data_IF_250183211351
#
_entry.id   IF_250183211351
#
_cell.length_a   1.000
_cell.length_b   1.000
_cell.length_c   1.000
_cell.angle_alpha   90.00
_cell.angle_beta   90.00
_cell.angle_gamma   90.00
#
_symmetry.space_group_name_H-M   'P 1'
#
loop_
_entity.id
_entity.type
_entity.pdbx_description
1 polymer ?
#
# COMPACT_ATOMS: atom_id res chain seq x y z
N UNK A 1 4.80 8.10 -14.72
CA UNK A 1 3.70 7.36 -14.86
C UNK A 1 3.44 6.78 -13.93
N UNK A 2 2.12 6.46 -13.40
CA UNK A 2 1.50 6.56 -11.79
C UNK A 2 1.79 5.22 -11.01
N UNK A 3 2.48 4.08 -11.90
CA UNK A 3 2.96 3.03 -11.43
C UNK A 3 3.67 2.28 -10.15
N UNK A 4 4.82 3.21 -10.17
CA UNK A 4 5.72 3.48 -9.09
C UNK A 4 5.14 4.48 -7.78
N UNK A 5 4.41 4.67 -7.77
CA UNK A 5 3.69 6.10 -7.11
C UNK A 5 2.60 5.25 -5.82
N UNK A 6 2.06 4.17 -6.30
CA UNK A 6 0.80 3.35 -5.86
C UNK A 6 1.60 2.54 -4.39
N UNK A 7 2.58 2.19 -4.59
CA UNK A 7 3.25 1.71 -3.39
C UNK A 7 4.26 2.55 -2.69
N UNK A 8 4.37 3.78 -2.85
CA UNK A 8 5.22 5.08 -1.95
C UNK A 8 4.24 4.92 -0.48
N UNK A 9 4.83 4.89 0.56
CA UNK A 9 4.41 5.22 2.17
C UNK A 9 4.28 6.17 1.96
N UNK A 10 2.90 6.93 2.23
CA UNK A 10 2.48 8.30 1.82
C UNK A 10 2.49 8.85 3.37
N UNK A 11 3.75 9.18 3.77
CA UNK A 11 3.84 9.78 5.25
C UNK A 11 3.01 10.76 5.00
N UNK A 12 2.11 11.63 5.99
CA UNK A 12 1.81 12.82 5.88
C UNK A 12 1.66 13.33 7.56
N UNK A 13 2.60 14.21 7.19
CA UNK A 13 2.90 14.67 8.58
C UNK A 13 2.27 16.07 9.03
N UNK A 14 1.23 16.22 8.72
CA UNK A 14 0.35 17.37 8.85
C UNK A 14 -1.25 17.03 8.77
N UNK A 15 -1.68 17.05 10.10
CA UNK A 15 -3.11 16.98 10.34
C UNK A 15 -4.49 17.28 9.12
N UNK A 16 -4.19 18.33 8.50
CA UNK A 16 -4.81 19.12 7.72
C UNK A 16 -4.31 18.59 6.11
N UNK A 17 -3.52 17.97 6.04
CA UNK A 17 -3.17 17.44 4.81
C UNK A 17 -3.69 16.11 4.95
N UNK A 18 -4.03 15.55 6.47
CA UNK A 18 -4.26 13.82 6.06
C UNK A 18 -6.17 14.30 5.82
N UNK A 19 -6.72 15.37 6.13
CA UNK A 19 -8.33 15.35 6.13
C UNK A 19 -8.47 15.58 4.59
N UNK A 20 -7.62 16.78 4.14
CA UNK A 20 -7.24 16.87 2.69
C UNK A 20 -7.68 15.57 1.68
N UNK A 21 -6.57 14.61 2.06
CA UNK A 21 -6.16 13.51 1.52
C UNK A 21 -7.36 12.54 1.28
N UNK A 22 -8.23 12.39 2.64
CA UNK A 22 -9.31 11.29 3.11
C UNK A 22 -10.40 12.13 2.15
N UNK A 23 -10.46 13.60 1.94
CA UNK A 23 -11.74 13.58 1.58
C UNK A 23 -11.72 13.78 -0.05
N UNK A 24 -10.50 13.66 -0.50
CA UNK A 24 -9.81 13.80 -1.77
C UNK A 24 -10.32 11.80 -2.13
N UNK A 25 -10.46 11.25 -1.46
CA UNK A 25 -10.14 9.87 -1.71
C UNK A 25 -12.21 9.73 -1.62
N UNK A 26 -12.54 10.25 -1.07
CA UNK A 26 -14.03 10.19 -0.75
C UNK A 26 -14.98 10.99 -2.43
N UNK A 27 -14.34 11.96 -2.48
CA UNK A 27 -14.69 12.67 -4.32
C UNK A 27 -14.49 11.61 -4.80
N UNK A 28 -13.25 10.95 -5.40
CA UNK A 28 -12.89 9.83 -6.72
C UNK A 28 -13.65 9.08 -6.39
N UNK A 29 -14.04 8.33 -5.12
CA UNK A 29 -14.96 7.46 -5.09
C UNK A 29 -16.05 7.59 -6.00
N UNK A 30 -16.97 8.80 -6.20
CA UNK A 30 -17.90 8.79 -7.06
C UNK A 30 -17.73 9.89 -8.68
N UNK A 31 -16.28 9.20 -8.87
CA UNK A 31 -15.95 9.36 -10.35
C UNK A 31 -15.53 8.11 -11.11
N UNK A 32 -16.59 7.92 -11.67
CA UNK A 32 -16.75 6.50 -12.62
C UNK A 32 -15.30 6.59 -13.18
N UNK A 33 -14.08 5.54 -12.89
CA UNK A 33 -12.53 5.42 -13.59
C UNK A 33 -12.91 3.87 -13.94
N UNK A 34 -11.25 3.65 -14.95
CA UNK A 34 -11.27 2.49 -15.22
C UNK A 34 -11.03 1.40 -13.76
N UNK A 35 -11.38 0.53 -13.73
CA UNK A 35 -11.06 -0.66 -12.48
C UNK A 35 -9.84 -1.20 -12.92
N UNK A 36 -8.50 -0.86 -12.03
CA UNK A 36 -7.45 -1.29 -12.56
C UNK A 36 -7.02 -2.23 -11.50
N UNK A 37 -6.98 -3.27 -12.08
CA UNK A 37 -6.19 -4.31 -11.99
C UNK A 37 -5.35 -4.62 -11.39
N UNK A 38 -4.79 -4.47 -10.14
CA UNK A 38 -3.23 -4.58 -9.37
C UNK A 38 -2.95 -5.95 -10.10
N UNK A 39 -1.70 -6.14 -10.94
CA UNK A 39 -0.97 -7.73 -11.39
C UNK A 39 0.53 -7.28 -10.63
N UNK A 40 0.85 -7.49 -9.38
CA UNK A 40 2.15 -8.05 -8.91
C UNK A 40 2.86 -9.56 -9.67
N UNK A 41 4.03 -9.68 -9.86
CA UNK A 41 4.65 -10.70 -9.95
C UNK A 41 4.65 -10.71 -8.16
N UNK A 42 3.52 -12.33 -8.09
CA UNK A 42 3.23 -12.93 -6.35
C UNK A 42 5.11 -14.15 -6.62
N UNK A 43 5.11 -14.28 -5.36
CA UNK A 43 6.09 -15.16 -5.18
C UNK A 43 5.30 -16.18 -4.10
N UNK A 44 5.40 -17.60 -4.50
CA UNK A 44 4.81 -18.66 -3.56
C UNK A 44 5.31 -18.82 -2.25
N UNK A 45 5.46 -18.39 -0.88
CA UNK A 45 6.00 -18.18 0.34
C UNK A 45 5.77 -19.86 0.75
N UNK A 46 7.32 -20.50 0.86
CA UNK A 46 6.75 -21.84 1.61
C UNK A 46 7.12 -21.64 2.82
N UNK A 47 6.43 -22.65 3.81
CA UNK A 47 6.41 -22.84 5.37
C UNK A 47 8.10 -22.38 5.64
N UNK A 48 9.19 -22.76 5.13
CA UNK A 48 10.68 -22.73 5.53
C UNK A 48 11.18 -21.09 5.39
N UNK A 49 10.64 -20.51 4.13
CA UNK A 49 10.51 -19.17 3.80
C UNK A 49 9.70 -17.85 4.36
N UNK A 50 9.02 -18.58 5.02
CA UNK A 50 8.18 -17.45 6.54
C UNK A 50 8.80 -17.82 7.26
N UNK A 51 9.19 -18.66 8.11
CA UNK A 51 10.63 -18.55 9.06
C UNK A 51 12.06 -17.50 8.90
N UNK A 52 12.24 -17.85 7.45
CA UNK A 52 13.48 -16.90 7.19
C UNK A 52 12.62 -15.28 7.35
N UNK A 53 11.65 -15.16 6.82
CA UNK A 53 11.13 -13.23 6.69
C UNK A 53 10.64 -12.92 7.87
N UNK A 54 10.31 -13.84 8.22
CA UNK A 54 9.48 -13.15 10.35
C UNK A 54 10.45 -13.75 11.64
N UNK A 55 11.39 -14.98 11.46
CA UNK A 55 12.39 -14.78 11.90
C UNK A 55 13.18 -14.48 12.69
N UNK A 56 13.15 -13.21 12.82
CA UNK A 56 14.52 -12.03 13.12
C UNK A 56 13.64 -11.37 14.02
N UNK A 57 11.99 -11.20 14.57
CA UNK A 57 11.62 -10.60 15.47
C UNK A 57 11.95 -10.58 16.86
N UNK A 58 12.13 -12.09 17.20
CA UNK A 58 12.34 -12.42 18.81
C UNK A 58 14.08 -12.26 18.90
N UNK A 59 14.55 -11.46 18.74
CA UNK A 59 15.62 -10.31 19.56
C UNK A 59 15.06 -9.43 20.96
N UNK A 60 15.34 -10.84 22.21
CA UNK A 60 15.75 -9.94 23.43
C UNK A 60 16.49 -11.01 24.02
#
# INVERSE_FOLDING_TARGET
MATSSIFNDVRIKRKSLGRNFVKALENAEKIPTKDVILSKRVQEVKGESIKKLFGKIEGN
#
